data_IF_817925286440
#
_entry.id   IF_817925286440
#
_cell.length_a   1.000
_cell.length_b   1.000
_cell.length_c   1.000
_cell.angle_alpha   90.00
_cell.angle_beta   90.00
_cell.angle_gamma   90.00
#
_symmetry.space_group_name_H-M   'P 1'
#
loop_
_entity.id
_entity.type
_entity.pdbx_description
1 polymer ?
#
# COMPACT_ATOMS: atom_id res chain seq x y z
N UNK A 1 6.80 -10.68 -12.78
CA UNK A 1 7.12 -10.06 -11.35
C UNK A 1 6.77 -8.54 -11.79
N UNK A 2 5.89 -7.95 -11.81
CA UNK A 2 5.32 -6.72 -11.67
C UNK A 2 5.38 -6.09 -10.50
N UNK A 3 5.55 -6.56 -9.61
CA UNK A 3 5.44 -6.34 -7.93
C UNK A 3 6.84 -5.62 -7.52
N UNK A 4 6.96 -4.54 -6.72
CA UNK A 4 8.13 -3.98 -6.55
C UNK A 4 8.05 -2.98 -4.54
N UNK A 5 8.70 -3.96 -3.93
CA UNK A 5 9.33 -3.83 -2.27
C UNK A 5 9.96 -2.75 -2.62
N UNK A 6 9.75 -1.75 -1.38
CA UNK A 6 10.62 -0.69 -1.01
C UNK A 6 10.35 -1.19 0.83
N UNK A 7 12.03 -0.68 1.10
CA UNK A 7 12.67 -1.00 2.61
C UNK A 7 13.47 0.35 2.55
N UNK A 8 13.39 1.18 3.16
CA UNK A 8 14.09 2.37 3.61
C UNK A 8 14.79 2.84 5.14
N UNK A 9 15.15 2.61 6.00
CA UNK A 9 15.81 2.35 7.29
C UNK A 9 16.03 3.71 7.48
N UNK A 10 15.81 4.55 8.50
CA UNK A 10 16.68 6.16 8.82
C UNK A 10 16.11 6.93 7.63
N UNK A 11 15.09 6.95 7.45
CA UNK A 11 14.89 7.38 6.43
C UNK A 11 15.02 8.95 6.49
N UNK A 12 14.81 10.10 6.03
CA UNK A 12 15.02 11.33 6.12
C UNK A 12 16.53 11.72 7.45
N UNK A 13 17.62 10.52 7.16
CA UNK A 13 18.35 10.73 8.15
C UNK A 13 18.08 10.76 9.68
N UNK A 14 16.89 10.15 9.85
CA UNK A 14 16.38 9.89 11.56
C UNK A 14 16.06 8.52 11.96
N UNK A 15 17.11 7.68 12.68
CA UNK A 15 17.06 6.61 13.05
C UNK A 15 15.92 5.86 14.03
N UNK A 16 15.20 7.12 13.47
CA UNK A 16 13.61 6.70 14.56
C UNK A 16 12.34 6.62 13.63
N UNK A 17 13.29 6.86 12.22
CA UNK A 17 12.11 7.05 10.96
C UNK A 17 12.28 5.54 10.07
N UNK A 18 11.13 4.72 9.41
CA UNK A 18 11.44 3.77 8.49
C UNK A 18 10.35 3.83 7.29
N UNK A 19 10.81 3.69 5.98
CA UNK A 19 9.81 3.65 5.39
C UNK A 19 9.65 2.55 4.29
N UNK A 20 8.57 2.15 4.30
CA UNK A 20 8.09 0.75 3.45
C UNK A 20 7.70 1.41 2.44
N UNK A 21 7.24 0.34 1.39
CA UNK A 21 6.26 0.45 0.29
C UNK A 21 6.32 -0.86 -0.36
N UNK A 22 4.59 -1.28 -0.96
CA UNK A 22 4.46 -2.09 -2.21
C UNK A 22 3.83 -1.38 -3.03
N UNK A 23 4.74 -1.80 -4.38
CA UNK A 23 3.88 -0.87 -5.32
C UNK A 23 3.55 -2.33 -6.62
N UNK A 24 2.22 -2.25 -7.16
CA UNK A 24 2.16 -3.65 -7.51
C UNK A 24 1.79 -3.10 -9.23
N UNK A 25 2.41 -3.32 -9.90
CA UNK A 25 2.58 -2.61 -11.51
C UNK A 25 1.28 -3.99 -12.35
N UNK A 26 1.24 -2.82 -13.34
CA UNK A 26 0.23 -3.49 -14.19
C UNK A 26 0.75 -2.91 -15.58
N UNK A 27 0.42 -3.39 -16.74
CA UNK A 27 0.84 -3.45 -17.90
C UNK A 27 2.51 -3.30 -18.09
N UNK A 28 3.11 -3.75 -17.44
CA UNK A 28 4.96 -3.78 -17.44
C UNK A 28 5.19 -3.16 -15.61
N UNK A 29 6.39 -3.42 -15.01
CA UNK A 29 6.63 -3.07 -13.95
C UNK A 29 7.57 -1.96 -14.33
N UNK A 30 7.66 -0.59 -15.44
CA UNK A 30 8.44 0.45 -15.30
C UNK A 30 7.86 1.54 -14.25
N UNK A 31 6.75 1.95 -14.28
CA UNK A 31 5.67 2.50 -13.30
C UNK A 31 5.86 2.28 -11.74
N UNK A 32 5.96 0.93 -11.39
CA UNK A 32 6.24 0.16 -10.14
C UNK A 32 7.76 0.74 -9.73
N UNK A 33 9.12 0.28 -10.60
CA UNK A 33 10.23 0.86 -10.78
C UNK A 33 10.38 2.47 -10.23
N UNK A 34 9.87 3.10 -11.50
CA UNK A 34 10.10 4.70 -11.44
C UNK A 34 9.12 5.10 -10.09
N UNK A 35 8.12 4.82 -9.50
CA UNK A 35 7.02 5.07 -8.20
C UNK A 35 8.51 4.47 -7.03
N UNK A 36 8.94 3.37 -6.70
CA UNK A 36 10.03 3.04 -6.28
C UNK A 36 10.99 3.85 -6.24
N UNK A 37 11.89 4.39 -7.44
CA UNK A 37 12.70 5.48 -7.15
C UNK A 37 12.77 6.70 -6.93
N UNK A 38 11.45 7.02 -7.38
CA UNK A 38 11.13 8.72 -7.10
C UNK A 38 10.07 9.11 -5.83
N UNK A 39 9.11 8.32 -5.39
CA UNK A 39 8.28 8.81 -4.36
C UNK A 39 9.12 9.02 -2.84
N UNK A 40 9.79 7.72 -3.02
CA UNK A 40 10.99 8.38 -1.47
C UNK A 40 11.26 9.24 -1.70
N UNK A 41 12.12 9.86 -2.63
CA UNK A 41 12.73 11.42 -2.87
C UNK A 41 12.08 12.53 -2.42
N UNK A 42 10.95 12.69 -3.19
CA UNK A 42 9.61 13.34 -3.11
C UNK A 42 9.12 13.62 -1.76
N UNK A 43 8.80 12.26 -1.08
CA UNK A 43 8.55 12.85 0.36
C UNK A 43 9.61 12.98 1.17
N UNK A 44 10.89 12.66 1.17
CA UNK A 44 12.13 13.06 1.92
C UNK A 44 11.88 14.62 1.72
N UNK A 45 11.95 15.50 0.52
CA UNK A 45 11.90 16.51 0.37
C UNK A 45 10.64 17.39 1.23
N UNK A 46 9.74 16.70 0.41
CA UNK A 46 8.53 17.53 1.07
C UNK A 46 8.86 17.47 2.88
N UNK A 47 9.12 16.59 3.35
CA UNK A 47 9.40 16.73 4.58
C UNK A 47 10.44 17.70 5.20
N UNK A 48 11.48 17.61 4.85
CA UNK A 48 12.41 18.67 5.02
C UNK A 48 11.87 20.25 4.95
N UNK A 49 11.09 20.06 4.15
CA UNK A 49 10.38 21.82 3.60
C UNK A 49 8.82 22.00 4.75
N UNK A 50 8.33 20.71 5.34
CA UNK A 50 7.85 21.03 5.98
C UNK A 50 7.20 19.73 6.64
N UNK A 51 7.97 19.79 7.80
CA UNK A 51 8.38 18.25 8.90
C UNK A 51 6.90 18.42 9.97
N UNK A 52 5.56 19.36 9.90
CA UNK A 52 5.10 19.28 10.78
C UNK A 52 3.68 18.75 10.20
N UNK A 53 3.76 18.86 8.72
CA UNK A 53 2.31 18.09 8.32
C UNK A 53 2.88 17.00 7.65
N UNK A 54 3.21 15.91 7.88
CA UNK A 54 3.58 14.67 7.18
C UNK A 54 2.65 14.12 6.01
N UNK A 55 1.14 14.12 6.72
CA UNK A 55 -0.14 13.92 5.86
C UNK A 55 0.23 14.64 4.12
N UNK A 56 -0.08 16.06 4.77
CA UNK A 56 0.24 16.83 3.42
C UNK A 56 1.77 16.76 2.55
N UNK A 57 2.58 16.26 3.17
CA UNK A 57 3.98 15.99 2.59
C UNK A 57 3.77 14.56 1.81
N UNK A 58 3.32 13.87 2.38
CA UNK A 58 2.16 12.35 1.59
C UNK A 58 1.67 12.63 0.14
N UNK A 59 0.71 13.69 0.46
CA UNK A 59 -0.46 14.01 -0.76
C UNK A 59 0.64 14.81 -1.94
N UNK A 60 1.41 15.46 -1.70
CA UNK A 60 2.15 16.16 -2.39
C UNK A 60 3.15 15.54 -3.10
N UNK A 61 3.64 14.12 -2.56
CA UNK A 61 4.67 13.14 -3.10
C UNK A 61 3.78 12.32 -3.91
N UNK A 62 2.51 12.14 -3.62
CA UNK A 62 1.71 11.30 -4.99
C UNK A 62 1.18 12.51 -5.85
N UNK A 63 0.97 13.37 -5.54
CA UNK A 63 1.15 14.31 -7.02
C UNK A 63 2.04 14.43 -7.79
N UNK A 64 3.46 14.41 -7.32
CA UNK A 64 4.74 14.66 -7.65
C UNK A 64 5.17 13.50 -8.28
N UNK A 65 4.53 11.87 -7.61
CA UNK A 65 5.21 11.21 -8.75
C UNK A 65 3.85 10.73 -10.02
N UNK A 66 2.93 11.36 -9.82
CA UNK A 66 2.19 10.94 -10.90
C UNK A 66 2.36 12.37 -12.08
N UNK A 67 2.77 13.42 -11.92
CA UNK A 67 3.52 14.56 -12.62
C UNK A 67 4.67 13.75 -13.54
N UNK A 68 5.44 12.94 -12.88
CA UNK A 68 6.50 12.13 -13.08
C UNK A 68 5.95 11.28 -13.86
N UNK A 69 5.30 10.45 -14.00
CA UNK A 69 4.49 9.19 -14.31
C UNK A 69 3.98 9.59 -15.79
N UNK A 70 3.17 10.91 -16.15
CA UNK A 70 3.29 11.85 -17.20
C UNK A 70 4.30 11.95 -17.79
N UNK A 71 5.08 12.54 -17.38
CA UNK A 71 6.78 13.04 -18.19
C UNK A 71 6.87 11.74 -18.75
N UNK A 72 6.81 10.71 -18.16
CA UNK A 72 7.44 9.24 -18.76
C UNK A 72 6.57 8.50 -19.58
N UNK A 73 5.10 9.33 -19.93
CA UNK A 73 4.79 8.76 -20.92
C UNK A 73 3.95 7.48 -20.81
N UNK A 74 3.22 6.84 -19.27
CA UNK A 74 2.94 5.85 -18.80
C UNK A 74 1.14 5.83 -19.32
N UNK A 75 0.82 5.56 -20.66
CA UNK A 75 0.08 5.55 -20.80
C UNK A 75 -1.25 4.55 -20.82
N UNK A 76 -0.55 2.87 -20.71
CA UNK A 76 -0.96 2.02 -20.39
C UNK A 76 -0.55 0.85 -19.58
N UNK A 77 0.63 1.89 -18.70
CA UNK A 77 1.40 1.21 -17.73
C UNK A 77 1.04 2.20 -16.38
N UNK A 78 0.63 1.22 -15.29
CA UNK A 78 0.61 1.98 -14.38
C UNK A 78 0.87 1.35 -12.77
N UNK A 79 0.85 1.51 -11.78
CA UNK A 79 0.78 0.62 -10.56
C UNK A 79 0.14 1.24 -9.28
N UNK A 80 -0.12 0.44 -8.31
CA UNK A 80 -0.51 0.80 -6.77
C UNK A 80 0.29 1.12 -5.80
N UNK A 81 0.48 2.03 -5.21
CA UNK A 81 1.20 2.43 -4.41
C UNK A 81 0.68 2.56 -2.75
N UNK A 82 1.22 1.50 -1.92
CA UNK A 82 1.18 1.84 -0.59
C UNK A 82 2.16 1.86 0.13
N UNK A 83 2.59 2.94 0.89
CA UNK A 83 3.59 3.17 1.08
C UNK A 83 3.31 3.74 3.16
N UNK A 84 4.15 3.50 3.84
CA UNK A 84 3.89 3.08 4.97
C UNK A 84 5.61 4.09 6.21
N UNK A 85 5.21 5.02 6.35
CA UNK A 85 6.60 6.11 7.40
C UNK A 85 5.78 5.45 9.22
N UNK A 86 6.51 5.19 8.98
CA UNK A 86 6.93 4.68 11.12
C UNK A 86 7.69 5.55 11.84
N UNK A 87 6.85 6.65 12.62
CA UNK A 87 8.16 7.00 13.36
C UNK A 87 7.81 6.54 15.15
N UNK A 88 9.13 5.70 15.32
CA UNK A 88 9.16 4.94 16.75
C UNK A 88 9.13 6.30 17.80
N UNK A 89 9.61 7.36 17.51
CA UNK A 89 10.01 8.48 18.52
C UNK A 89 8.78 9.01 19.09
N UNK A 90 7.57 8.95 18.59
CA UNK A 90 6.43 9.74 18.13
C UNK A 90 5.04 8.74 18.35
N UNK A 91 5.86 6.97 18.43
CA UNK A 91 4.63 6.35 18.22
C UNK A 91 3.82 6.29 17.09
N UNK A 92 4.01 6.81 15.82
CA UNK A 92 2.95 6.96 14.80
C UNK A 92 3.66 6.08 13.29
N UNK A 93 2.34 5.58 12.78
CA UNK A 93 1.97 4.95 11.21
C UNK A 93 1.82 5.67 10.63
N UNK A 94 2.04 6.95 9.65
CA UNK A 94 1.55 7.69 8.18
C UNK A 94 1.55 6.42 7.17
N UNK A 95 0.05 6.00 6.56
CA UNK A 95 0.16 5.42 5.46
C UNK A 95 -0.74 6.25 4.34
N UNK A 96 -0.33 5.66 2.66
CA UNK A 96 -0.38 6.33 2.04
C UNK A 96 -0.90 5.38 1.27
N UNK A 97 -1.88 5.82 0.16
CA UNK A 97 -2.12 4.55 -0.31
C UNK A 97 -3.32 4.85 -1.63
N UNK A 98 -2.81 4.46 -3.09
CA UNK A 98 -3.54 4.78 -4.29
C UNK A 98 -3.90 2.92 -4.66
N UNK A 99 -4.80 2.51 -5.16
CA UNK A 99 -4.91 0.99 -6.13
C UNK A 99 -5.88 0.12 -4.40
N UNK A 100 -5.24 -1.22 -4.83
CA UNK A 100 -5.69 -2.28 -3.84
C UNK A 100 -5.17 -3.06 -3.26
N UNK A 101 -3.19 -2.64 -3.26
CA UNK A 101 -2.52 -2.86 -2.45
C UNK A 101 -2.63 -2.57 -0.86
N UNK A 102 -2.77 -2.70 -0.05
CA UNK A 102 -3.33 -2.93 1.36
C UNK A 102 -2.27 -2.68 2.69
N UNK A 103 -2.83 -2.38 3.57
CA UNK A 103 -1.98 -2.13 5.42
C UNK A 103 -2.94 -2.85 6.17
N UNK A 104 -2.48 -3.77 6.96
CA UNK A 104 -3.34 -3.90 8.03
C UNK A 104 -2.42 -4.09 9.52
N UNK A 105 -3.02 -3.61 10.62
CA UNK A 105 -2.35 -3.98 12.32
C UNK A 105 -3.39 -4.61 12.86
N UNK A 106 -1.96 -6.61 13.21
CA UNK A 106 -2.82 -6.72 14.45
C UNK A 106 -2.43 -6.88 15.27
N UNK A 107 -3.50 -6.30 16.31
CA UNK A 107 -3.53 -6.21 17.72
C UNK A 107 -3.48 -7.46 18.60
N UNK A 108 -3.73 -7.95 19.54
CA UNK A 108 -4.15 -8.62 20.71
C UNK A 108 -5.32 -9.51 20.91
N UNK A 109 -6.50 -8.58 19.81
CA UNK A 109 -7.49 -9.01 20.01
C UNK A 109 -8.34 -9.14 18.44
N UNK A 110 -7.71 -8.63 17.23
CA UNK A 110 -8.47 -8.50 16.10
C UNK A 110 -7.07 -8.05 15.12
N UNK A 111 -7.23 -8.00 13.89
CA UNK A 111 -6.50 -7.72 12.76
C UNK A 111 -7.72 -6.49 12.11
N UNK A 112 -6.81 -5.42 11.58
CA UNK A 112 -7.97 -4.35 11.38
C UNK A 112 -7.31 -3.32 10.12
N UNK A 113 -8.09 -3.01 8.96
CA UNK A 113 -6.99 -1.94 7.84
C UNK A 113 -6.59 -0.73 8.36
N UNK A 114 -5.75 -0.22 7.49
CA UNK A 114 -5.44 1.14 8.01
C UNK A 114 -5.26 1.94 6.72
N UNK A 115 -5.56 1.27 5.43
CA UNK A 115 -5.37 1.77 4.14
C UNK A 115 -7.02 1.52 3.35
N UNK A 116 -7.35 2.25 2.25
CA UNK A 116 -8.41 2.36 1.45
C UNK A 116 -8.20 1.45 -0.01
N UNK A 117 -9.01 0.25 -0.15
CA UNK A 117 -9.01 -0.65 -0.97
C UNK A 117 -9.85 0.47 -2.09
N UNK A 118 -9.09 1.16 -3.25
CA UNK A 118 -10.00 1.77 -4.36
C UNK A 118 -10.23 0.68 -5.35
N UNK A 119 -11.53 -0.34 -4.62
CA UNK A 119 -12.18 -0.70 -6.04
C UNK A 119 -13.28 -0.73 -6.66
N UNK A 120 -13.80 -1.53 -7.77
CA UNK A 120 -14.40 -1.21 -8.40
C UNK A 120 -15.97 -1.33 -8.05
N UNK A 121 -15.92 -2.26 -7.07
CA UNK A 121 -17.18 -1.98 -5.73
C UNK A 121 -17.81 -1.59 -5.15
N UNK A 122 -16.62 -0.13 -4.83
CA UNK A 122 -17.13 0.62 -3.99
C UNK A 122 -18.15 1.96 -4.56
N UNK A 123 -19.04 1.67 -3.70
CA UNK A 123 -20.35 2.62 -4.42
C UNK A 123 -20.12 4.58 -4.22
N UNK A 124 -19.13 4.72 -3.61
CA UNK A 124 -18.11 6.22 -3.51
C UNK A 124 -17.94 6.38 -4.55
N UNK A 125 -17.05 5.54 -4.61
CA UNK A 125 -15.65 5.16 -6.01
C UNK A 125 -16.50 5.68 -7.34
N UNK A 126 -17.80 4.22 -7.26
CA UNK A 126 -18.62 4.77 -8.55
C UNK A 126 -19.10 5.56 -9.02
N UNK A 127 -19.40 6.34 -7.75
CA UNK A 127 -20.28 8.15 -7.54
C UNK A 127 -19.66 8.90 -8.41
N UNK A 128 -18.11 8.77 -7.98
CA UNK A 128 -17.02 9.61 -8.23
C UNK A 128 -16.42 9.74 -9.78
N UNK A 129 -16.38 8.76 -10.08
CA UNK A 129 -16.58 7.53 -11.49
C UNK A 129 -17.41 8.80 -12.86
N UNK A 130 -18.60 8.50 -12.47
CA UNK A 130 -20.04 8.63 -13.00
C UNK A 130 -19.47 10.09 -13.57
N UNK A 131 -19.42 10.83 -12.07
CA UNK A 131 -19.50 12.06 -12.74
C UNK A 131 -18.10 12.57 -12.95
N UNK A 132 -17.21 12.44 -12.92
CA UNK A 132 -15.54 12.58 -13.70
C UNK A 132 -15.93 11.92 -15.29
N UNK A 133 -17.30 11.45 -15.39
CA UNK A 133 -17.08 10.90 -16.93
C UNK A 133 -16.99 9.56 -17.64
N UNK A 134 -16.20 8.44 -16.68
CA UNK A 134 -16.27 7.30 -16.36
C UNK A 134 -17.64 6.14 -16.32
N UNK A 135 -17.15 5.56 -16.23
CA UNK A 135 -18.29 3.94 -15.72
C UNK A 135 -17.45 2.62 -15.26
N UNK A 136 -18.25 2.17 -14.66
CA UNK A 136 -17.76 0.58 -14.10
C UNK A 136 -18.67 -0.15 -14.74
N UNK A 137 -18.05 -0.97 -15.67
CA UNK A 137 -18.53 -2.59 -16.37
C UNK A 137 -17.58 -3.24 -15.75
N UNK A 138 -18.31 -4.59 -15.63
CA UNK A 138 -18.04 -5.62 -15.32
C UNK A 138 -16.95 -5.63 -14.48
N UNK A 139 -17.54 -4.79 -13.02
CA UNK A 139 -16.30 -4.50 -11.55
C UNK A 139 -15.14 -4.13 -12.68
N UNK A 140 -15.14 -3.31 -13.63
CA UNK A 140 -14.08 -2.84 -14.03
C UNK A 140 -14.24 -1.21 -14.47
N UNK A 141 -13.55 -0.07 -13.87
CA UNK A 141 -13.36 1.47 -14.64
C UNK A 141 -12.98 0.90 -15.72
N UNK A 142 -14.24 1.90 -16.77
CA UNK A 142 -14.23 1.97 -18.32
C UNK A 142 -14.04 0.00 -18.94
N UNK A 143 -14.53 -0.78 -18.08
CA UNK A 143 -13.94 -1.98 -18.84
C UNK A 143 -12.36 -2.65 -19.19
N UNK A 144 -11.62 -1.88 -18.22
CA UNK A 144 -10.07 -1.66 -18.51
C UNK A 144 -9.87 -2.05 -16.92
N UNK A 145 -9.87 -1.52 -16.14
CA UNK A 145 -8.67 -1.43 -14.92
C UNK A 145 -9.97 -2.01 -13.43
N UNK A 146 -9.56 -2.97 -12.65
CA UNK A 146 -9.97 -3.25 -11.83
C UNK A 146 -9.81 -2.90 -10.46
N UNK A 147 -9.17 -1.72 -10.56
CA UNK A 147 -9.02 -0.65 -9.40
C UNK A 147 -9.49 1.00 -9.52
N UNK A 148 -9.91 1.80 -9.16
CA UNK A 148 -10.12 2.71 -9.65
C UNK A 148 -8.91 4.34 -9.18
N UNK A 149 -7.98 3.74 -8.68
CA UNK A 149 -6.87 4.84 -8.38
C UNK A 149 -5.64 4.42 -8.58
N UNK A 150 -4.84 4.90 -9.01
CA UNK A 150 -3.66 4.26 -9.54
C UNK A 150 -2.36 5.57 -10.11
N UNK A 151 -0.66 5.21 -10.01
CA UNK A 151 0.04 5.91 -10.85
C UNK A 151 0.10 5.52 -12.47
N UNK A 152 0.06 6.49 -13.00
CA UNK A 152 0.05 6.07 -14.45
C UNK A 152 -1.29 5.76 -15.36
N UNK A 153 -1.28 5.08 -15.84
CA UNK A 153 -2.66 4.80 -16.91
C UNK A 153 -3.04 5.81 -17.19
N UNK A 154 -2.86 6.45 -18.29
CA UNK A 154 -2.87 7.85 -18.70
C UNK A 154 -4.31 8.21 -19.86
N UNK A 155 -4.04 6.99 -20.39
CA UNK A 155 -5.58 6.63 -21.55
C UNK A 155 -6.68 6.50 -20.58
N UNK A 156 -7.03 5.99 -19.10
CA UNK A 156 -7.75 6.17 -18.16
C UNK A 156 -8.25 7.83 -17.03
N UNK A 157 -7.36 8.23 -17.35
CA UNK A 157 -7.00 9.79 -16.58
C UNK A 157 -8.13 10.69 -17.37
N UNK A 158 -8.70 11.36 -16.50
CA UNK A 158 -10.01 12.39 -17.07
C UNK A 158 -11.35 11.24 -17.27
N UNK A 159 -11.28 9.65 -17.10
CA UNK A 159 -12.26 9.15 -17.39
C UNK A 159 -12.47 8.62 -15.89
N UNK A 160 -12.28 8.93 -14.73
CA UNK A 160 -12.61 8.90 -13.17
C UNK A 160 -11.31 7.94 -12.86
N UNK A 161 -10.27 8.12 -13.41
CA UNK A 161 -9.07 7.47 -13.00
C UNK A 161 -8.25 8.54 -12.39
N UNK A 162 -7.95 7.99 -10.91
CA UNK A 162 -7.13 9.57 -10.43
C UNK A 162 -6.09 9.09 -9.55
N UNK A 163 -4.93 9.96 -9.04
CA UNK A 163 -4.04 9.29 -8.06
C UNK A 163 -3.82 9.98 -6.57
N UNK A 164 -4.72 10.47 -6.77
CA UNK A 164 -5.08 11.38 -5.25
C UNK A 164 -5.18 10.04 -3.72
N UNK A 165 -4.19 9.86 -3.30
CA UNK A 165 -3.69 9.29 -2.00
C UNK A 165 -5.62 9.24 -1.03
N UNK A 166 -5.60 7.97 -0.29
CA UNK A 166 -5.86 8.03 0.66
C UNK A 166 -4.71 8.41 1.68
N UNK A 167 -5.14 8.92 3.00
CA UNK A 167 -3.92 9.21 3.87
C UNK A 167 -4.57 8.97 5.02
N UNK A 168 -3.74 7.72 5.64
CA UNK A 168 -4.63 7.28 7.35
C UNK A 168 -3.05 7.81 8.26
N UNK A 169 -3.48 8.20 9.33
CA UNK A 169 -2.56 8.37 10.88
C UNK A 169 -3.20 7.65 11.55
N UNK A 170 -2.26 6.72 12.45
CA UNK A 170 -2.34 5.11 13.00
C UNK A 170 -1.34 5.88 14.51
N UNK A 171 -1.47 5.47 15.73
CA UNK A 171 -0.92 5.58 16.99
C UNK A 171 -0.95 4.80 17.07
N UNK A 172 0.73 4.43 17.43
CA UNK A 172 0.99 2.79 17.88
C UNK A 172 0.82 2.70 19.26
N UNK A 173 -0.11 1.78 19.52
CA UNK A 173 -0.05 1.42 21.37
C UNK A 173 0.25 0.22 21.73
N UNK A 174 0.57 -0.26 22.59
CA UNK A 174 1.35 -1.64 23.45
C UNK A 174 0.13 -2.78 23.13
N UNK A 175 -0.89 -2.96 22.20
CA UNK A 175 -1.52 -4.05 22.02
C UNK A 175 -0.92 -4.70 20.55
N UNK A 176 -1.07 -3.36 20.10
CA UNK A 176 -0.16 -3.90 18.81
C UNK A 176 0.69 -4.57 18.33
N UNK A 177 0.59 -5.81 17.57
CA UNK A 177 1.73 -6.14 17.30
C UNK A 177 2.54 -6.51 16.09
N UNK A 178 1.42 -6.85 15.17
CA UNK A 178 2.25 -6.92 13.39
C UNK A 178 1.73 -5.33 12.73
N UNK A 179 2.14 -4.97 11.69
CA UNK A 179 1.89 -3.88 10.68
C UNK A 179 2.23 -5.34 9.59
N UNK A 180 0.83 -5.29 8.70
CA UNK A 180 1.43 -6.04 7.46
C UNK A 180 1.02 -5.39 5.93
N UNK A 181 1.97 -5.21 5.19
CA UNK A 181 1.26 -4.24 4.00
C UNK A 181 1.78 -5.49 2.58
N UNK A 182 0.68 -5.43 1.89
CA UNK A 182 0.84 -6.73 0.93
C UNK A 182 0.58 -6.01 -0.11
N UNK A 183 0.52 -6.83 -1.40
CA UNK A 183 -0.43 -7.04 -2.47
C UNK A 183 -1.43 -7.39 -2.80
N UNK A 184 -2.82 -7.43 -3.28
CA UNK A 184 -3.61 -7.76 -3.61
C UNK A 184 -3.55 -9.45 -3.58
N UNK A 185 -2.25 -10.28 -4.15
CA UNK A 185 -2.11 -11.49 -4.30
C UNK A 185 -2.01 -12.08 -3.63
N UNK A 186 -1.87 -11.22 -1.40
CA UNK A 186 -1.79 -11.99 -0.13
C UNK A 186 -3.73 -11.57 -0.07
N UNK A 187 -4.02 -10.18 -0.07
CA UNK A 187 -5.44 -10.16 0.19
C UNK A 187 -6.78 -10.40 -0.53
N UNK A 188 -6.28 -10.78 -1.91
CA UNK A 188 -7.47 -12.05 -2.13
C UNK A 188 -7.90 -13.11 -2.15
N UNK A 189 -6.92 -14.03 -1.01
CA UNK A 189 -7.15 -14.82 -0.68
C UNK A 189 -7.13 -15.11 1.52
N UNK A 190 -6.51 -13.78 1.45
CA UNK A 190 -6.18 -13.49 3.61
C UNK A 190 -7.35 -12.42 3.26
N UNK A 191 -8.30 -12.58 4.77
CA UNK A 191 -8.98 -11.70 5.25
C UNK A 191 -8.20 -11.19 6.57
N UNK A 192 -9.14 -10.47 7.17
CA UNK A 192 -8.92 -9.94 8.85
C UNK A 192 -8.62 -10.90 10.02
N UNK A 193 -9.27 -11.90 9.77
CA UNK A 193 -9.81 -13.07 10.27
C UNK A 193 -8.74 -14.39 10.38
N UNK A 194 -8.57 -14.72 8.99
CA UNK A 194 -7.28 -15.15 8.69
C UNK A 194 -5.77 -14.81 8.97
N UNK A 195 -5.71 -13.43 9.06
CA UNK A 195 -4.36 -12.50 9.09
C UNK A 195 -3.88 -13.10 10.91
N UNK A 196 -4.82 -12.61 11.40
CA UNK A 196 -5.69 -12.43 12.94
C UNK A 196 -4.81 -14.09 13.49
N UNK A 197 -5.98 -15.02 13.30
CA UNK A 197 -5.50 -16.60 13.38
C UNK A 197 -3.73 -16.70 13.10
N UNK A 198 -3.40 -16.41 11.81
CA UNK A 198 -2.01 -16.90 11.75
C UNK A 198 -1.34 -16.00 12.39
N UNK A 199 -1.28 -14.60 12.62
CA UNK A 199 -0.36 -13.66 13.68
C UNK A 199 -0.70 -14.41 15.33
N UNK A 200 -1.65 -14.87 15.95
CA UNK A 200 -1.80 -15.32 17.14
C UNK A 200 -1.23 -16.19 17.60
N UNK A 201 -0.88 -17.91 16.51
CA UNK A 201 -0.47 -18.65 16.39
C UNK A 201 1.31 -18.26 16.20
N UNK A 202 1.94 -17.27 15.50
CA UNK A 202 3.06 -17.03 15.70
C UNK A 202 3.52 -16.42 16.99
N UNK A 203 2.61 -15.66 17.46
CA UNK A 203 2.81 -15.20 18.79
C UNK A 203 2.86 -15.65 19.70
N UNK A 204 1.66 -17.00 19.57
CA UNK A 204 1.82 -17.75 21.08
C UNK A 204 2.93 -19.28 21.08
N UNK A 205 4.20 -18.97 19.66
CA UNK A 205 4.88 -19.69 20.16
C UNK A 205 6.17 -19.62 20.21
N UNK A 206 6.64 -20.05 21.19
CA UNK A 206 7.74 -19.42 22.33
C UNK A 206 9.31 -19.87 21.39
N UNK A 207 8.66 -20.89 20.44
CA UNK A 207 10.07 -21.23 19.62
C UNK A 207 10.57 -20.14 18.33
N UNK A 208 9.78 -19.83 18.25
CA UNK A 208 9.89 -18.41 17.11
C UNK A 208 10.63 -17.28 17.50
N UNK A 209 12.18 -17.36 16.92
CA UNK A 209 12.58 -16.20 17.23
C UNK A 209 12.41 -14.93 16.54
N UNK A 210 12.32 -15.07 15.08
CA UNK A 210 12.02 -13.71 14.38
C UNK A 210 10.58 -14.28 13.74
N UNK A 211 9.38 -13.47 14.53
CA UNK A 211 7.97 -13.51 14.66
C UNK A 211 7.91 -12.67 12.81
N UNK A 212 8.44 -11.91 12.53
CA UNK A 212 8.19 -11.09 11.38
C UNK A 212 8.65 -12.19 9.99
N UNK A 213 9.67 -12.60 10.06
CA UNK A 213 9.70 -13.61 8.55
C UNK A 213 8.62 -14.79 9.30
N UNK A 214 8.71 -15.47 10.37
CA UNK A 214 7.72 -16.65 10.52
C UNK A 214 5.98 -16.14 9.46
N UNK A 215 5.87 -14.77 10.02
CA UNK A 215 4.36 -14.35 9.66
C UNK A 215 4.99 -14.24 8.18
N UNK A 216 5.52 -13.30 7.62
CA UNK A 216 6.14 -13.38 5.74
C UNK A 216 5.51 -15.24 5.43
N UNK A 217 6.38 -16.19 6.01
CA UNK A 217 6.18 -17.32 5.24
C UNK A 217 5.30 -18.11 5.16
N UNK A 218 4.02 -17.95 6.47
CA UNK A 218 2.67 -18.30 6.44
C UNK A 218 2.30 -17.60 5.91
N UNK A 219 1.89 -16.12 5.39
CA UNK A 219 1.32 -15.66 4.74
C UNK A 219 1.48 -15.77 3.31
N UNK A 220 2.75 -15.87 2.88
CA UNK A 220 2.71 -16.71 1.33
C UNK A 220 2.58 -18.01 1.17
N UNK A 221 3.03 -18.49 1.81
CA UNK A 221 2.69 -20.06 1.60
C UNK A 221 0.37 -19.96 1.81
N UNK A 222 0.26 -19.61 2.63
CA UNK A 222 -1.39 -19.31 2.85
C UNK A 222 -1.59 -18.97 1.57
N UNK A 223 -1.26 -17.94 1.10
CA UNK A 223 -1.64 -17.27 -0.65
C UNK A 223 -1.24 -18.62 -1.18
N UNK A 224 -0.34 -19.15 -1.65
CA UNK A 224 -0.17 -19.94 -2.73
C UNK A 224 -1.07 -21.49 -2.65
N UNK A 225 -0.59 -21.69 -1.28
CA UNK A 225 -2.12 -23.39 -0.83
C UNK A 225 -3.74 -22.59 -0.83
N UNK A 226 -4.01 -21.39 -1.36
CA UNK A 226 -5.23 -20.95 -1.12
C UNK A 226 -6.00 -20.32 -3.14
N UNK A 227 -4.85 -20.87 -3.22
CA UNK A 227 -4.86 -20.80 -4.86
C UNK A 227 -4.80 -19.19 -5.95
N UNK A 228 -4.16 -18.30 -4.89
CA UNK A 228 -3.54 -17.15 -5.29
C UNK A 228 -2.53 -17.08 -7.05
N UNK A 229 -3.03 -16.48 -8.29
CA UNK A 229 -2.46 -16.65 -9.07
C UNK A 229 -1.70 -15.48 -9.43
N UNK A 230 -1.35 -14.14 -8.71
CA UNK A 230 -1.00 -12.99 -8.79
C UNK A 230 0.72 -13.02 -8.21
N UNK A 231 1.32 -11.70 -8.23
CA UNK A 231 2.33 -11.69 -8.01
C UNK A 231 2.19 -11.46 -6.43
N UNK A 232 2.82 -12.15 -5.59
CA UNK A 232 2.70 -12.02 -4.17
C UNK A 232 3.67 -11.69 -3.68
N UNK A 233 3.59 -10.02 -2.65
CA UNK A 233 4.39 -9.77 -2.24
C UNK A 233 3.83 -8.87 -0.98
N UNK A 234 4.79 -9.04 0.30
CA UNK A 234 4.55 -8.91 1.86
C UNK A 234 6.05 -8.38 2.47
N UNK A 235 5.38 -7.23 3.07
CA UNK A 235 6.42 -6.80 4.22
C UNK A 235 5.61 -6.73 5.63
N UNK A 236 6.28 -7.05 6.53
CA UNK A 236 5.63 -7.53 7.63
C UNK A 236 6.75 -6.88 8.91
N UNK A 237 6.06 -6.16 9.27
CA UNK A 237 7.20 -5.35 11.14
C UNK A 237 5.88 -6.00 11.85
N UNK A 238 7.38 -6.40 13.19
CA UNK A 238 6.65 -6.71 14.43
C UNK A 238 7.07 -5.58 15.51
N UNK A 239 6.01 -5.32 16.14
CA UNK A 239 6.11 -4.63 17.63
C UNK A 239 6.67 -5.29 18.68
N UNK A 240 7.84 -4.86 19.32
CA UNK A 240 7.80 -5.37 20.85
C UNK A 240 7.51 -4.83 22.08
#
# INVERSE_FOLDING_TARGET
MEDIQLTIPNFVNDKHQYLFGIFDGHGGDSSAKMTKDFLPKFLQKSIKENPINIEHCMELSFKKIEQKAKESNFILVGNTATIILINTHNHIIYCGNVGDSSCMIVNNEHAFKISYDDKCSDDNEKKRIEKEGGCIINNRLNNVLAITRSIGDFDQKGKGLIAIPHIHKHTIVKKDKFLVVASDGIWDVVNQDILFDISIGILNNSSTENKSDALVNKLVDYAVENGSMDNISCIVVHFE
#
